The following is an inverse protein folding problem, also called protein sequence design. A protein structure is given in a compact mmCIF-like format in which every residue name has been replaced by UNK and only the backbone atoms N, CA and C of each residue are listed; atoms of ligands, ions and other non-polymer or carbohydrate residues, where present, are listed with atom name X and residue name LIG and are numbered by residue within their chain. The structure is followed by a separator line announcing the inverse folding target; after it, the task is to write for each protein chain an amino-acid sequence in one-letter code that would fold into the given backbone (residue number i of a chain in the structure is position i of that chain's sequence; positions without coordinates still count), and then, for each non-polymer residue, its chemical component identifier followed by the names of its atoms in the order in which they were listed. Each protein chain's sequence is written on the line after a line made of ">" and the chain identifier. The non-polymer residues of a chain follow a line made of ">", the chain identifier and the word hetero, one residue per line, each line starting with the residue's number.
data_IF_250465026202
#
_entry.id   IF_250465026202
#
_cell.length_a   1.000
_cell.length_b   1.000
_cell.length_c   1.000
_cell.angle_alpha   90.00
_cell.angle_beta   90.00
_cell.angle_gamma   90.00
#
_symmetry.space_group_name_H-M   'P 1'
#
loop_
_entity.id
_entity.type
_entity.pdbx_description
1 polymer ?
#
# COMPACT_ATOMS: atom_id res chain seq x y z
N UNK A 1 4.68 -7.34 -14.54
CA UNK A 1 6.09 -7.77 -14.84
C UNK A 1 6.87 -7.39 -13.88
N UNK A 2 7.38 -8.88 -13.67
CA UNK A 2 8.81 -8.59 -12.51
C UNK A 2 10.04 -8.31 -13.90
N UNK A 3 10.57 -7.27 -14.06
CA UNK A 3 11.68 -7.72 -14.88
C UNK A 3 13.59 -7.77 -14.07
N UNK A 4 14.15 -8.11 -14.79
CA UNK A 4 15.49 -8.28 -14.40
C UNK A 4 16.10 -6.87 -14.87
N UNK A 5 17.45 -6.44 -14.25
CA UNK A 5 17.78 -5.13 -14.60
C UNK A 5 18.44 -5.03 -16.21
N UNK A 6 18.64 -5.95 -16.83
CA UNK A 6 19.24 -6.21 -18.10
C UNK A 6 17.96 -6.21 -18.99
N UNK A 7 17.34 -6.74 -18.09
CA UNK A 7 15.76 -6.76 -19.32
C UNK A 7 15.01 -5.70 -19.76
N UNK A 8 15.41 -4.29 -18.00
CA UNK A 8 15.45 -3.21 -18.48
C UNK A 8 16.04 -2.09 -19.77
N UNK A 9 17.28 -2.54 -19.49
CA UNK A 9 17.63 -2.18 -20.42
C UNK A 9 17.73 -2.44 -21.63
N UNK A 10 17.72 -3.72 -22.07
CA UNK A 10 17.64 -4.20 -23.21
C UNK A 10 15.81 -3.83 -24.02
N UNK A 11 14.89 -3.53 -23.00
CA UNK A 11 13.63 -3.26 -23.30
C UNK A 11 13.54 -1.45 -23.54
N UNK A 12 14.47 -1.09 -23.28
CA UNK A 12 14.83 0.29 -22.98
C UNK A 12 14.05 1.03 -22.63
N UNK A 13 13.18 0.59 -21.14
CA UNK A 13 12.89 1.24 -20.11
C UNK A 13 13.08 2.32 -19.46
N UNK A 14 13.50 3.80 -19.50
CA UNK A 14 14.27 4.74 -18.92
C UNK A 14 13.53 5.00 -17.32
N UNK A 15 12.26 4.64 -17.18
CA UNK A 15 11.51 4.85 -15.75
C UNK A 15 11.70 3.77 -15.00
N UNK A 16 11.91 2.74 -14.18
CA UNK A 16 11.55 1.73 -13.39
C UNK A 16 11.58 1.62 -11.73
N UNK A 17 10.81 1.45 -11.16
CA UNK A 17 10.76 1.16 -9.39
C UNK A 17 11.60 -0.13 -8.97
N UNK A 18 12.39 0.68 -8.04
CA UNK A 18 13.76 -1.12 -7.58
C UNK A 18 11.85 -1.35 -6.15
N UNK A 19 12.20 -2.68 -5.77
CA UNK A 19 11.36 -2.73 -4.69
C UNK A 19 12.19 -3.84 -3.68
N UNK A 20 12.45 -3.47 -2.86
CA UNK A 20 13.44 -4.08 -1.87
C UNK A 20 12.60 -5.20 -1.18
N UNK A 21 12.16 -6.72 -1.25
CA UNK A 21 11.72 -7.41 -0.82
C UNK A 21 12.39 -7.77 1.02
N UNK A 22 13.76 -7.39 0.93
CA UNK A 22 14.36 -7.19 1.96
C UNK A 22 14.18 -5.99 3.27
N UNK A 23 13.71 -5.53 2.78
CA UNK A 23 13.12 -4.19 3.29
C UNK A 23 11.69 -4.46 3.98
N UNK A 24 10.62 -4.85 3.22
CA UNK A 24 9.57 -5.73 2.89
C UNK A 24 9.18 -6.85 4.54
N UNK A 25 10.33 -7.66 4.41
CA UNK A 25 10.58 -8.83 5.32
C UNK A 25 11.41 -8.16 6.48
N UNK A 26 12.46 -7.41 6.62
CA UNK A 26 12.24 -6.39 7.50
C UNK A 26 11.27 -6.04 8.34
N UNK A 27 10.51 -5.33 7.58
CA UNK A 27 9.41 -4.41 8.43
C UNK A 27 8.15 -5.30 8.63
N UNK A 28 7.97 -6.69 7.97
CA UNK A 28 7.10 -7.73 8.47
C UNK A 28 7.52 -8.30 9.67
N UNK A 29 8.69 -8.55 10.01
CA UNK A 29 9.21 -9.03 11.29
C UNK A 29 9.23 -7.80 12.39
N UNK A 30 9.56 -6.85 12.11
CA UNK A 30 9.27 -5.79 13.56
C UNK A 30 7.88 -5.64 13.72
N UNK A 31 7.14 -5.53 12.60
CA UNK A 31 5.58 -5.51 12.44
C UNK A 31 5.07 -7.08 14.04
N UNK A 32 5.79 -8.07 13.28
CA UNK A 32 5.47 -9.02 14.39
C UNK A 32 5.85 -8.76 16.04
N UNK A 33 7.02 -8.35 16.17
CA UNK A 33 7.04 -7.91 17.38
C UNK A 33 6.86 -7.14 18.39
N UNK A 34 6.17 -5.90 17.39
CA UNK A 34 5.39 -5.26 17.88
C UNK A 34 4.24 -5.94 18.67
N UNK A 35 3.59 -6.36 17.86
CA UNK A 35 2.34 -6.99 17.89
C UNK A 35 1.80 -8.08 18.81
N UNK A 36 3.32 -8.68 19.23
CA UNK A 36 3.68 -9.61 20.19
C UNK A 36 2.66 -11.11 19.90
N UNK A 37 1.11 -10.95 20.62
CA UNK A 37 0.71 -12.46 20.26
C UNK A 37 -0.57 -12.22 19.25
N UNK A 38 -0.36 -11.25 18.60
CA UNK A 38 -1.56 -11.04 17.54
C UNK A 38 -0.87 -11.52 16.25
N UNK A 39 -1.69 -12.53 15.21
CA UNK A 39 -1.33 -12.43 13.79
C UNK A 39 -1.01 -11.90 13.03
N UNK A 40 0.02 -11.04 12.11
CA UNK A 40 0.06 -10.49 11.37
C UNK A 40 -0.48 -10.74 10.10
N UNK A 41 -1.81 -9.76 9.33
CA UNK A 41 -2.27 -9.87 8.00
C UNK A 41 -1.12 -9.01 6.94
N UNK A 42 -0.72 -8.90 6.16
CA UNK A 42 -0.04 -7.80 5.33
C UNK A 42 -0.99 -7.56 4.01
N UNK A 43 -0.95 -6.45 3.99
CA UNK A 43 -2.21 -5.93 3.26
C UNK A 43 -1.67 -5.40 1.65
N UNK A 44 -1.92 -6.00 0.84
CA UNK A 44 -1.34 -5.40 -0.81
C UNK A 44 -2.39 -5.06 -1.56
N UNK A 45 -3.38 -4.72 -0.68
CA UNK A 45 -4.13 -3.96 -1.57
C UNK A 45 -3.46 -2.74 -2.64
N UNK A 46 -4.15 -2.34 -3.73
CA UNK A 46 -3.44 -1.09 -4.54
C UNK A 46 -2.33 -1.50 -5.28
N UNK A 47 -2.78 -2.47 -5.60
CA UNK A 47 -1.02 -3.53 -6.00
C UNK A 47 -0.31 -2.98 -5.51
N UNK A 48 -0.16 -3.55 -4.37
CA UNK A 48 0.79 -3.53 -2.99
C UNK A 48 1.42 -2.33 -2.75
N UNK A 49 0.53 -1.11 -2.56
CA UNK A 49 0.61 0.19 -2.34
C UNK A 49 2.01 0.91 -3.76
N UNK A 50 1.74 0.27 -4.74
CA UNK A 50 2.23 0.16 -6.15
C UNK A 50 3.70 -0.13 -6.09
N UNK A 51 3.59 -1.41 -4.96
CA UNK A 51 5.03 -1.52 -4.91
C UNK A 51 5.36 -3.50 -5.68
N UNK A 52 4.02 -3.43 -6.05
CA UNK A 52 3.94 -5.14 -7.18
C UNK A 52 2.91 -6.05 -6.44
N UNK A 53 2.39 -6.90 -6.78
CA UNK A 53 2.29 -7.90 -6.09
C UNK A 53 2.75 -9.36 -7.23
N UNK A 54 2.76 -10.24 -6.89
CA UNK A 54 2.58 -11.25 -6.29
C UNK A 54 3.85 -11.25 -5.28
N UNK A 55 4.60 -10.85 -5.41
CA UNK A 55 6.40 -10.75 -5.01
C UNK A 55 6.62 -10.16 -3.63
N UNK A 56 5.52 -9.06 -3.54
CA UNK A 56 5.35 -8.48 -1.77
C UNK A 56 4.76 -9.29 -1.14
N UNK A 57 3.53 -9.99 -1.54
CA UNK A 57 3.10 -11.06 -0.78
C UNK A 57 3.46 -12.25 -0.28
N UNK A 58 4.37 -12.62 -1.16
CA UNK A 58 5.32 -13.61 -1.06
C UNK A 58 6.26 -13.35 0.33
N UNK A 59 6.72 -12.10 0.20
CA UNK A 59 7.68 -11.84 0.93
C UNK A 59 7.22 -11.76 2.37
N UNK A 60 5.97 -11.06 2.24
CA UNK A 60 5.68 -10.75 3.71
C UNK A 60 5.24 -12.18 4.27
N UNK A 61 4.47 -13.24 3.70
CA UNK A 61 4.45 -14.69 4.03
C UNK A 61 5.69 -15.14 4.34
N UNK A 62 6.87 -15.38 3.83
CA UNK A 62 8.11 -15.92 4.06
C UNK A 62 8.77 -14.96 5.78
N UNK A 63 8.30 -13.83 5.73
CA UNK A 63 8.64 -12.90 6.93
C UNK A 63 7.41 -13.12 8.53
N UNK A 64 6.81 -13.85 7.96
CA UNK A 64 5.61 -14.34 9.03
C UNK A 64 4.25 -13.96 8.94
N UNK A 65 3.85 -12.90 7.99
CA UNK A 65 2.76 -12.98 7.99
C UNK A 65 1.67 -13.84 7.89
N UNK A 66 0.55 -14.21 8.71
CA UNK A 66 -0.17 -15.59 8.34
C UNK A 66 -1.29 -15.33 7.41
N UNK A 67 -1.56 -14.44 6.77
CA UNK A 67 -2.48 -14.54 5.86
C UNK A 67 -2.76 -13.15 4.82
N UNK A 68 -3.03 -13.29 3.95
CA UNK A 68 -2.74 -11.43 3.11
C UNK A 68 -4.15 -10.96 3.19
N UNK A 69 -4.30 -9.88 3.06
CA UNK A 69 -5.35 -8.89 2.81
C UNK A 69 -5.44 -7.79 1.45
N UNK A 70 -6.60 -7.82 0.75
CA UNK A 70 -6.87 -7.50 -0.50
C UNK A 70 -8.23 -6.37 -0.10
N UNK A 71 -8.03 -5.76 -1.24
CA UNK A 71 -9.32 -4.99 -1.61
C UNK A 71 -10.82 -5.35 -2.33
N UNK A 72 -10.13 -6.15 -3.12
CA UNK A 72 -11.32 -6.60 -4.33
C UNK A 72 -10.52 -7.94 -5.04
N UNK A 73 -11.61 -8.57 -5.07
CA UNK A 73 -12.08 -10.32 -5.44
C UNK A 73 -11.20 -10.59 -6.87
N UNK A 74 -10.66 -9.60 -7.71
CA UNK A 74 -9.55 -9.57 -8.96
C UNK A 74 -7.92 -9.97 -8.18
N UNK A 75 -7.96 -9.08 -7.48
CA UNK A 75 -6.44 -8.39 -6.78
C UNK A 75 -5.84 -10.11 -5.82
N UNK A 76 -7.71 -10.68 -5.43
CA UNK A 76 -6.84 -11.94 -4.69
C UNK A 76 -6.78 -13.07 -5.12
N UNK A 77 -7.98 -13.46 -6.97
CA UNK A 77 -7.63 -14.21 -7.94
C UNK A 77 -6.00 -13.93 -8.46
N UNK A 78 -5.34 -12.72 -9.03
CA UNK A 78 -4.27 -12.59 -9.33
C UNK A 78 -2.84 -13.30 -8.12
N UNK A 79 -3.32 -13.04 -7.15
CA UNK A 79 -2.35 -13.62 -5.82
C UNK A 79 -2.57 -15.26 -6.39
N UNK A 80 -3.54 -15.94 -6.10
CA UNK A 80 -3.82 -17.20 -6.33
C UNK A 80 -3.38 -17.64 -7.34
N UNK A 81 -3.31 -17.35 -8.90
CA UNK A 81 -2.90 -17.25 -9.96
C UNK A 81 -0.97 -17.75 -10.02
N UNK A 82 -0.88 -16.84 -9.27
CA UNK A 82 0.87 -16.78 -8.61
C UNK A 82 0.71 -17.39 -7.99
N UNK A 83 0.44 -18.29 -7.67
CA UNK A 83 0.73 -19.55 -6.58
C UNK A 83 0.58 -19.14 -4.87
N UNK A 84 -0.10 -18.04 -4.75
CA UNK A 84 -0.06 -17.60 -2.75
C UNK A 84 -0.91 -18.65 -2.65
N UNK A 85 -0.79 -19.42 -1.38
CA UNK A 85 -1.81 -20.10 -1.29
C UNK A 85 -2.49 -20.04 0.64
N UNK A 86 -1.90 -19.36 1.42
CA UNK A 86 -1.73 -18.55 2.51
C UNK A 86 -3.15 -18.20 2.38
N UNK A 87 -3.92 -17.92 3.57
CA UNK A 87 -5.21 -17.31 3.96
C UNK A 87 -5.23 -15.89 2.98
N UNK A 88 -6.64 -15.45 2.09
CA UNK A 88 -6.49 -13.87 1.30
C UNK A 88 -7.84 -13.53 2.27
N UNK A 89 -7.44 -12.33 2.61
CA UNK A 89 -9.23 -11.32 3.34
C UNK A 89 -9.34 -10.70 1.74
N UNK A 90 -10.94 -10.80 1.34
CA UNK A 90 -11.15 -9.81 0.38
C UNK A 90 -11.52 -8.39 1.40
N UNK A 91 -11.48 -7.31 1.84
CA UNK A 91 -11.90 -6.45 2.41
C UNK A 91 -13.35 -5.53 2.21
N UNK A 92 -13.46 -5.58 1.15
CA UNK A 92 -14.59 -4.99 0.34
C UNK A 92 -15.88 -6.39 -0.03
N UNK A 93 -17.06 -6.05 0.53
CA UNK A 93 -18.53 -6.98 0.35
C UNK A 93 -18.24 -6.35 -1.37
N UNK A 94 -17.96 -8.01 -2.11
CA UNK A 94 -18.10 -7.57 -4.02
C UNK A 94 -20.21 -7.67 -4.29
N UNK A 95 -19.70 -7.35 -5.56
CA UNK A 95 -21.21 -7.50 -5.78
C UNK A 95 -21.82 -8.98 -5.44
N UNK A 96 -22.46 -9.44 -5.86
CA UNK A 96 -23.27 -10.99 -5.70
C UNK A 96 -22.60 -11.70 -6.67
N UNK A 97 -22.73 -11.25 -8.32
CA UNK A 97 -21.89 -11.80 -8.86
C UNK A 97 -20.51 -12.81 -8.86
N UNK A 98 -19.63 -11.87 -7.86
CA UNK A 98 -19.00 -12.45 -7.44
C UNK A 98 -18.44 -13.52 -6.93
N UNK A 99 -19.93 -14.03 -5.77
CA UNK A 99 -19.88 -14.76 -4.82
C UNK A 99 -19.21 -16.24 -5.67
N UNK A 100 -19.15 -16.48 -6.95
CA UNK A 100 -19.04 -17.72 -7.42
C UNK A 100 -17.38 -17.60 -7.18
N UNK A 101 -16.90 -16.12 -7.64
CA UNK A 101 -15.27 -16.56 -7.82
C UNK A 101 -14.73 -16.55 -5.93
N UNK A 102 -15.04 -15.73 -5.29
CA UNK A 102 -14.45 -16.44 -4.03
C UNK A 102 -14.80 -17.64 -3.72
N UNK A 103 -16.00 -18.19 -3.61
CA UNK A 103 -15.85 -20.04 -3.49
C UNK A 103 -14.93 -20.81 -3.88
N UNK A 104 -14.77 -19.85 -5.72
CA UNK A 104 -13.63 -21.29 -6.49
C UNK A 104 -12.29 -20.84 -6.14
N UNK A 105 -11.88 -19.81 -5.45
CA UNK A 105 -10.69 -19.18 -4.82
C UNK A 105 -10.30 -19.42 -3.69
N UNK A 106 -11.10 -19.93 -2.68
CA UNK A 106 -10.82 -19.99 -1.85
C UNK A 106 -10.29 -18.88 -0.44
N UNK A 107 -11.47 -18.17 -0.59
CA UNK A 107 -11.29 -16.67 -0.56
C UNK A 107 -11.94 -16.12 1.12
N UNK A 108 -11.27 -15.71 1.79
CA UNK A 108 -12.35 -14.76 3.25
C UNK A 108 -12.86 -13.59 2.72
N UNK A 109 -14.48 -13.92 2.84
CA UNK A 109 -15.26 -13.15 2.57
C UNK A 109 -15.60 -11.79 3.45
N UNK A 110 -15.32 -10.55 3.26
CA UNK A 110 -16.42 -9.39 4.48
C UNK A 110 -17.81 -9.39 3.74
N UNK A 111 -18.30 -9.64 5.29
CA UNK A 111 -19.46 -8.96 4.80
C UNK A 111 -20.53 -8.32 5.93
N UNK A 112 -20.89 -7.75 5.37
CA UNK A 112 -22.01 -6.79 6.04
C UNK A 112 -23.42 -6.14 5.36
N UNK A 113 -23.68 -6.69 4.81
CA UNK A 113 -25.22 -6.74 4.31
C UNK A 113 -25.81 -8.94 4.05
N UNK A 114 -27.28 -8.60 4.84
CA UNK A 114 -27.46 -9.88 4.17
C UNK A 114 -28.17 -10.16 3.22
N UNK A 115 -28.22 -9.79 2.43
CA UNK A 115 -28.60 -9.86 0.89
C UNK A 115 -27.09 -10.76 0.09
N UNK A 116 -25.74 -10.21 0.43
CA UNK A 116 -24.54 -10.99 0.03
C UNK A 116 -24.32 -12.18 0.98
N UNK A 117 -24.43 -11.96 2.11
CA UNK A 117 -24.35 -13.13 3.28
C UNK A 117 -25.40 -14.38 2.89
N UNK A 118 -26.17 -14.18 2.45
CA UNK A 118 -27.22 -15.20 1.76
C UNK A 118 -26.94 -15.41 0.24
N UNK A 119 -26.32 -14.89 -0.70
CA UNK A 119 -25.99 -15.01 -2.17
C UNK A 119 -24.95 -16.10 -1.66
N UNK A 120 -23.92 -15.37 -0.64
CA UNK A 120 -22.73 -16.35 -0.66
C UNK A 120 -23.02 -17.57 -0.50
N UNK A 121 -23.77 -17.80 0.71
CA UNK A 121 -24.19 -19.19 1.30
C UNK A 121 -24.81 -20.19 0.27
N UNK A 122 -25.53 -19.47 -0.28
CA UNK A 122 -26.48 -19.95 -1.29
C UNK A 122 -25.51 -20.83 -2.58
N UNK A 123 -24.20 -20.13 -2.65
CA UNK A 123 -23.48 -20.22 -3.56
C UNK A 123 -22.78 -21.61 -3.24
N UNK A 124 -22.05 -21.23 -1.91
CA UNK A 124 -20.97 -22.20 -1.35
C UNK A 124 -21.57 -23.48 -1.13
N UNK A 125 -22.71 -23.57 -0.73
CA UNK A 125 -23.86 -24.75 -0.46
C UNK A 125 -24.02 -25.29 -2.17
N UNK A 126 -24.03 -24.71 -3.31
CA UNK A 126 -24.13 -25.63 -4.33
C UNK A 126 -23.03 -26.43 -4.56
N UNK A 127 -22.15 -25.26 -4.13
CA UNK A 127 -20.54 -25.86 -5.09
C UNK A 127 -19.49 -27.29 -3.12
N UNK A 128 -20.38 -27.69 -2.79
CA UNK A 128 -20.54 -28.24 -1.44
C UNK A 128 -19.07 -27.82 -1.01
N UNK A 129 -18.74 -26.58 -0.37
CA UNK A 129 -18.15 -25.95 0.35
C UNK A 129 -18.23 -24.83 0.55
N UNK A 130 -17.46 -24.54 2.18
CA UNK A 130 -18.09 -23.97 3.29
C UNK A 130 -16.72 -22.51 3.12
N UNK A 131 -17.39 -21.39 3.17
CA UNK A 131 -16.77 -19.73 2.97
C UNK A 131 -16.82 -19.48 4.22
N UNK A 132 -15.21 -19.28 5.09
CA UNK A 132 -15.13 -18.09 5.84
C UNK A 132 -15.88 -16.90 5.71
N UNK A 133 -16.03 -15.88 6.48
CA UNK A 133 -16.64 -14.98 6.44
C UNK A 133 -15.88 -13.73 7.99
N UNK A 134 -15.59 -13.18 7.57
CA UNK A 134 -15.18 -11.71 8.40
C UNK A 134 -16.49 -10.28 9.03
N UNK A 135 -17.22 -10.37 9.68
CA UNK A 135 -18.25 -9.28 9.72
C UNK A 135 -17.80 -8.29 9.71
N UNK A 136 -17.96 -6.96 9.02
CA UNK A 136 -17.65 -6.02 9.52
C UNK A 136 -18.68 -5.20 9.93
N UNK A 137 -17.97 -4.54 11.25
CA UNK A 137 -18.66 -3.44 12.23
C UNK A 137 -18.31 -2.49 11.84
N UNK A 138 -19.53 -1.22 11.82
CA UNK A 138 -19.04 0.08 11.79
C UNK A 138 -19.12 0.88 13.21
N UNK A 139 -17.98 1.01 13.80
CA UNK A 139 -17.53 2.23 14.73
C UNK A 139 -17.49 3.25 14.96
N UNK A 140 -17.49 4.13 13.85
CA UNK A 140 -17.78 5.38 13.84
C UNK A 140 -16.66 5.97 12.37
N UNK A 141 -16.54 5.13 11.44
CA UNK A 141 -15.87 5.44 10.32
C UNK A 141 -16.73 5.78 9.40
N UNK A 142 -18.11 4.74 9.40
CA UNK A 142 -19.06 5.22 8.31
C UNK A 142 -18.87 5.11 6.88
N UNK A 143 -17.69 4.50 6.68
CA UNK A 143 -17.77 4.24 5.36
C UNK A 143 -18.32 2.53 4.86
N UNK A 144 -18.43 1.52 5.18
CA UNK A 144 -19.00 0.10 5.16
C UNK A 144 -18.90 -0.17 6.68
N UNK A 145 -20.00 -1.05 7.05
CA UNK A 145 -20.35 -2.44 7.73
C UNK A 145 -21.46 -1.66 8.97
N UNK A 146 -22.13 -3.60 9.18
CA UNK A 146 -23.23 -3.03 10.42
C UNK A 146 -23.23 -1.87 11.42
N UNK A 147 -24.55 -1.70 11.13
CA UNK A 147 -24.45 -0.73 12.76
C UNK A 147 -24.55 -0.89 13.70
N UNK A 148 -24.25 -0.60 14.93
CA UNK A 148 -24.51 -1.60 16.44
C UNK A 148 -26.13 -1.95 16.21
N UNK A 149 -26.70 -1.33 16.08
CA UNK A 149 -28.18 -1.71 16.51
C UNK A 149 -28.35 -3.16 15.44
N UNK A 150 -27.41 -3.41 14.44
CA UNK A 150 -28.44 -4.19 13.77
C UNK A 150 -27.37 -5.47 13.51
N UNK A 151 -26.19 -4.86 15.02
CA UNK A 151 -25.43 -6.26 14.81
C UNK A 151 -26.01 -7.68 15.31
N UNK A 152 -26.79 -7.80 16.28
CA UNK A 152 -27.76 -8.79 16.69
C UNK A 152 -28.37 -9.65 16.11
N UNK A 153 -29.09 -8.98 15.16
CA UNK A 153 -29.74 -9.72 14.20
C UNK A 153 -29.34 -10.15 12.96
N UNK A 154 -28.41 -9.79 12.29
CA UNK A 154 -27.35 -9.39 11.16
C UNK A 154 -26.52 -11.07 12.15
N UNK A 155 -26.29 -11.20 13.29
CA UNK A 155 -25.05 -12.20 13.35
C UNK A 155 -26.08 -13.54 13.22
N UNK A 156 -27.04 -13.37 14.21
CA UNK A 156 -28.17 -14.61 14.27
C UNK A 156 -28.70 -15.19 12.76
N UNK A 157 -28.83 -14.39 12.11
CA UNK A 157 -29.38 -14.66 10.68
C UNK A 157 -28.03 -15.04 10.22
N UNK A 158 -26.83 -14.69 9.62
CA UNK A 158 -25.81 -14.88 9.21
C UNK A 158 -25.29 -16.35 9.77
N UNK A 159 -25.02 -16.72 11.09
CA UNK A 159 -25.10 -17.67 11.80
C UNK A 159 -26.21 -18.71 11.70
N UNK A 160 -27.28 -19.19 11.02
CA UNK A 160 -27.89 -20.19 10.69
C UNK A 160 -27.87 -20.37 9.12
N UNK A 161 -26.81 -19.93 8.54
CA UNK A 161 -26.77 -19.93 6.94
C UNK A 161 -25.60 -21.03 6.91
N UNK A 162 -26.43 -22.14 6.29
CA UNK A 162 -25.73 -23.18 5.74
C UNK A 162 -24.42 -22.50 4.24
N UNK A 163 -23.04 -23.12 4.59
CA UNK A 163 -22.25 -22.95 3.43
C UNK A 163 -21.40 -21.66 4.05
N UNK A 164 -21.61 -20.88 4.98
CA UNK A 164 -20.52 -19.95 5.48
C UNK A 164 -20.26 -20.30 6.58
N UNK A 165 -19.00 -19.63 7.43
CA UNK A 165 -19.22 -19.55 9.12
C UNK A 165 -18.31 -18.42 9.20
N UNK A 166 -18.69 -17.96 10.09
CA UNK A 166 -18.18 -16.67 10.87
C UNK A 166 -16.97 -16.95 11.62
N UNK A 167 -15.85 -16.40 10.79
CA UNK A 167 -14.54 -16.79 11.41
C UNK A 167 -13.87 -15.88 11.88
N UNK A 168 -14.60 -14.33 11.89
CA UNK A 168 -14.19 -13.35 12.69
C UNK A 168 -15.25 -12.06 12.31
N UNK A 169 -14.47 -11.20 13.16
CA UNK A 169 -15.41 -9.57 12.92
C UNK A 169 -14.45 -9.08 13.32
N UNK A 170 -14.39 -7.50 12.47
CA UNK A 170 -13.55 -6.65 12.26
C UNK A 170 -14.33 -5.12 12.48
N UNK A 171 -13.31 -4.10 12.70
CA UNK A 171 -13.39 -2.82 12.20
C UNK A 171 -12.62 -1.88 11.41
N UNK A 172 -12.55 -0.62 11.66
CA UNK A 172 -11.11 0.26 11.54
C UNK A 172 -11.08 1.53 11.78
N UNK A 173 -9.87 1.77 12.28
CA UNK A 173 -10.06 3.08 12.97
C UNK A 173 -9.54 4.37 12.08
N UNK A 174 -10.73 4.98 12.82
CA UNK A 174 -10.81 6.36 11.67
C UNK A 174 -9.00 7.82 11.49
N UNK A 175 -8.50 7.69 13.07
CA UNK A 175 -7.83 8.47 13.31
C UNK A 175 -6.77 7.72 14.45
N UNK A 176 -6.60 6.68 13.92
CA UNK A 176 -5.18 6.27 14.72
C UNK A 176 -3.78 6.61 14.44
N UNK A 177 -4.02 7.30 13.57
CA UNK A 177 -2.68 8.05 13.12
C UNK A 177 -2.06 9.46 13.75
N UNK A 178 -3.35 10.02 14.51
CA UNK A 178 -3.28 11.06 15.66
C UNK A 178 -3.34 10.64 16.71
N UNK A 179 -2.37 10.51 17.87
CA UNK A 179 -2.01 9.93 18.93
C UNK A 179 -3.41 10.74 19.83
N UNK A 180 -3.87 9.74 20.80
CA UNK A 180 -4.32 10.13 21.82
C UNK A 180 -5.81 10.98 21.16
N UNK A 181 -6.06 10.87 20.50
CA UNK A 181 -7.31 11.56 19.59
C UNK A 181 -8.64 10.66 20.63
N UNK A 182 -9.50 11.44 20.94
CA UNK A 182 -10.26 10.84 21.72
C UNK A 182 -11.56 9.84 20.97
N UNK A 183 -11.85 10.03 19.95
CA UNK A 183 -12.70 9.61 18.90
C UNK A 183 -11.88 7.92 18.77
N UNK A 184 -10.80 7.89 18.61
CA UNK A 184 -9.90 6.48 18.75
C UNK A 184 -10.34 5.80 19.81
N UNK A 185 -10.52 6.18 21.56
CA UNK A 185 -11.03 5.90 22.65
C UNK A 185 -12.65 4.95 22.18
N UNK A 186 -13.29 5.97 21.86
CA UNK A 186 -14.68 5.90 21.07
C UNK A 186 -14.78 4.63 20.68
N UNK A 187 -13.78 4.28 19.53
CA UNK A 187 -14.27 3.20 18.58
C UNK A 187 -13.44 2.04 19.38
N UNK A 188 -12.40 1.84 19.75
CA UNK A 188 -12.27 1.02 20.45
C UNK A 188 -13.34 0.36 21.30
N UNK A 189 -14.01 1.56 22.51
CA UNK A 189 -15.04 0.84 23.69
C UNK A 189 -15.86 0.26 22.53
N UNK A 190 -16.36 1.02 21.60
CA UNK A 190 -17.64 0.37 20.82
C UNK A 190 -17.68 -1.03 20.17
N UNK A 191 -16.27 -1.26 19.53
CA UNK A 191 -15.47 -2.64 19.23
C UNK A 191 -15.73 -3.43 20.70
N UNK A 192 -15.40 -3.35 21.18
CA UNK A 192 -15.56 -4.30 22.40
C UNK A 192 -16.91 -4.99 22.85
N UNK A 193 -17.73 -3.77 22.90
CA UNK A 193 -19.04 -3.54 23.33
C UNK A 193 -19.85 -4.50 21.97
N UNK A 194 -19.34 -4.60 20.69
CA UNK A 194 -19.72 -5.38 19.59
C UNK A 194 -19.34 -6.78 19.80
N UNK A 195 -18.29 -6.81 19.84
CA UNK A 195 -17.30 -8.26 20.20
C UNK A 195 -18.06 -8.80 21.42
N UNK A 196 -18.47 -8.24 22.22
CA UNK A 196 -19.03 -8.74 23.45
C UNK A 196 -20.35 -9.61 23.22
N UNK A 197 -21.37 -8.84 22.82
CA UNK A 197 -22.67 -8.98 22.02
C UNK A 197 -23.04 -10.14 21.13
N UNK A 198 -21.88 -9.93 20.35
CA UNK A 198 -21.45 -11.54 19.26
C UNK A 198 -21.19 -12.88 20.19
N UNK A 199 -20.08 -12.63 21.17
CA UNK A 199 -19.80 -14.04 21.82
C UNK A 199 -21.17 -14.24 22.92
N UNK A 200 -21.54 -13.62 23.22
CA UNK A 200 -23.29 -13.60 24.24
C UNK A 200 -24.35 -14.44 23.28
N UNK A 201 -24.07 -13.65 22.13
CA UNK A 201 -25.06 -14.61 20.97
C UNK A 201 -24.18 -16.37 20.51
N UNK A 202 -23.53 -16.71 20.89
CA UNK A 202 -22.99 -18.19 21.22
C UNK A 202 -22.17 -18.15 20.20
N UNK A 203 -21.56 -17.11 19.64
CA UNK A 203 -20.48 -17.14 18.11
C UNK A 203 -19.40 -17.25 18.25
N UNK A 204 -18.13 -17.98 18.33
CA UNK A 204 -16.85 -17.99 18.79
C UNK A 204 -15.88 -17.59 18.01
N UNK A 205 -15.67 -16.35 17.79
CA UNK A 205 -14.74 -15.95 16.62
C UNK A 205 -13.25 -16.14 16.97
N UNK A 206 -12.99 -16.82 16.16
CA UNK A 206 -11.18 -16.69 15.80
C UNK A 206 -10.39 -15.56 15.90
N UNK A 207 -11.25 -14.40 15.14
CA UNK A 207 -10.32 -13.22 14.66
C UNK A 207 -11.19 -12.38 15.02
N UNK A 208 -10.51 -11.46 16.20
CA UNK A 208 -11.28 -10.18 16.49
C UNK A 208 -9.82 -8.85 16.05
N UNK A 209 -10.29 -8.24 14.99
CA UNK A 209 -9.13 -7.06 14.57
C UNK A 209 -9.41 -5.75 14.32
N UNK A 210 -9.19 -4.84 15.05
CA UNK A 210 -9.54 -3.56 14.73
C UNK A 210 -8.20 -2.86 13.89
N UNK A 211 -7.21 -2.95 14.38
CA UNK A 211 -5.67 -2.35 14.31
C UNK A 211 -5.49 -2.02 12.46
N UNK A 212 -4.82 -0.84 12.14
CA UNK A 212 -4.71 -0.95 10.52
C UNK A 212 -3.12 -0.58 11.37
N UNK A 213 -1.91 0.00 10.28
CA UNK A 213 -0.79 0.12 10.81
C UNK A 213 -0.42 1.36 11.54
N UNK A 214 -0.86 2.01 11.63
CA UNK A 214 -1.17 3.19 12.74
C UNK A 214 -1.16 2.44 14.07
N UNK A 215 -2.49 1.50 14.15
CA UNK A 215 -2.94 1.35 15.12
C UNK A 215 -1.31 -0.11 16.00
N UNK A 216 -1.46 -0.91 15.29
CA UNK A 216 -0.07 -1.73 15.22
C UNK A 216 0.80 -0.74 15.76
N UNK A 217 1.43 -0.15 15.31
CA UNK A 217 2.60 0.85 16.00
C UNK A 217 2.17 1.58 17.16
N UNK A 218 1.30 1.89 17.79
CA UNK A 218 0.61 3.32 19.00
C UNK A 218 -0.39 2.84 19.69
N UNK A 219 -0.94 1.60 19.85
CA UNK A 219 -2.03 1.08 20.56
C UNK A 219 -2.28 0.17 20.46
N UNK A 220 -1.54 -0.55 21.73
CA UNK A 220 -1.24 -2.03 22.06
C UNK A 220 -2.77 -2.51 22.53
N UNK A 221 -3.29 -2.14 23.13
CA UNK A 221 -5.18 -2.54 23.02
C UNK A 221 -5.69 -2.82 21.96
N UNK A 222 -5.42 -2.22 20.81
CA UNK A 222 -6.41 -2.80 19.14
C UNK A 222 -6.16 -3.87 18.85
N UNK A 223 -4.67 -4.78 19.40
CA UNK A 223 -4.01 -5.54 18.67
C UNK A 223 -4.93 -6.97 18.37
N UNK A 224 -5.89 -7.09 19.84
CA UNK A 224 -6.91 -8.38 19.33
C UNK A 224 -6.11 -9.30 18.93
N UNK A 225 -6.66 -10.16 18.14
CA UNK A 225 -6.18 -11.65 17.66
C UNK A 225 -5.57 -11.45 16.15
N UNK A 226 -5.70 -10.28 15.32
CA UNK A 226 -4.93 -9.63 14.31
C UNK A 226 -5.27 -8.63 14.10
N UNK A 227 -3.53 -8.20 13.70
CA UNK A 227 -2.94 -6.49 13.02
C UNK A 227 -3.25 -6.91 11.58
N UNK A 228 -3.47 -5.57 10.78
CA UNK A 228 -3.69 -5.59 9.25
C UNK A 228 -2.67 -4.55 9.24
N UNK A 229 -1.30 -5.14 8.86
CA UNK A 229 -0.29 -4.13 8.14
C UNK A 229 -0.14 -4.41 6.58
N UNK A 230 -0.74 -2.84 6.23
CA UNK A 230 -0.47 -2.19 4.83
C UNK A 230 0.96 -1.20 4.67
N UNK A 231 0.74 -0.06 4.95
CA UNK A 231 1.53 1.04 4.45
C UNK A 231 3.06 0.77 5.46
N UNK A 232 2.69 0.26 6.88
CA UNK A 232 3.96 0.35 7.39
C UNK A 232 4.89 -0.98 6.77
N UNK A 233 4.26 -1.74 6.58
CA UNK A 233 4.73 -3.07 5.33
C UNK A 233 5.65 -2.84 4.92
N UNK A 234 5.52 -1.85 4.16
CA UNK A 234 6.29 -1.12 3.09
C UNK A 234 7.78 -0.07 3.53
N UNK A 235 7.70 -0.28 4.88
CA UNK A 235 8.22 0.95 5.69
C UNK A 235 7.86 2.70 5.11
N UNK A 236 6.44 2.90 4.88
CA UNK A 236 6.37 4.43 4.78
C UNK A 236 5.21 4.55 6.09
N UNK A 237 5.62 5.55 6.77
CA UNK A 237 4.77 6.37 7.48
C UNK A 237 3.40 6.49 7.55
N UNK A 238 2.75 6.12 8.61
CA UNK A 238 1.28 5.91 8.82
C UNK A 238 0.93 7.60 8.73
N UNK A 239 1.22 8.02 9.54
CA UNK A 239 1.15 9.43 9.95
C UNK A 239 2.45 9.91 10.86
N UNK A 240 2.47 11.95 10.46
CA UNK A 240 3.90 12.53 10.87
C UNK A 240 4.25 11.93 12.26
N UNK A 241 2.87 11.75 13.02
CA UNK A 241 3.51 12.10 14.29
C UNK A 241 4.15 10.58 14.98
N UNK A 242 4.03 9.32 13.99
CA UNK A 242 4.50 7.96 13.95
C UNK A 242 5.64 8.00 13.25
N UNK A 243 6.08 8.68 13.02
CA UNK A 243 7.59 9.10 12.31
C UNK A 243 8.89 8.20 13.53
N UNK A 244 9.62 7.66 13.06
CA UNK A 244 10.66 6.76 14.03
C UNK A 244 10.32 6.02 15.41
N UNK A 245 8.95 5.87 15.16
CA UNK A 245 8.23 4.82 16.21
C UNK A 245 8.47 3.46 16.26
N UNK A 246 9.10 2.86 15.19
CA UNK A 246 9.76 1.60 14.67
C UNK A 246 10.72 1.56 13.72
N UNK A 247 11.54 0.78 14.08
CA UNK A 247 12.95 0.16 12.53
C UNK A 247 12.06 0.04 11.19
N UNK A 248 11.64 0.97 10.67
CA UNK A 248 10.80 0.75 9.25
C UNK A 248 12.27 1.51 8.30
N UNK A 249 11.98 0.08 6.80
CA UNK A 249 13.15 0.41 5.84
C UNK A 249 12.05 0.21 5.05
N UNK A 250 12.34 1.87 4.03
CA UNK A 250 11.24 2.03 2.92
C UNK A 250 12.04 0.54 1.93
N UNK A 251 10.99 0.65 0.91
CA UNK A 251 11.05 -0.53 0.23
C UNK A 251 10.91 -0.66 -1.11
N UNK A 252 10.65 1.07 -1.45
CA UNK A 252 10.32 1.56 -3.12
C UNK A 252 11.44 2.57 -3.63
N UNK A 253 12.08 2.27 -4.29
CA UNK A 253 12.98 3.79 -5.36
C UNK A 253 12.46 3.39 -6.41
N UNK A 254 12.23 5.07 -6.79
CA UNK A 254 11.57 5.39 -8.34
C UNK A 254 12.88 6.05 -8.79
N UNK A 255 13.62 5.51 -10.00
CA UNK A 255 14.68 6.19 -10.70
C UNK A 255 14.35 6.25 -12.40
N UNK A 256 15.19 7.00 -12.77
CA UNK A 256 14.98 7.34 -14.53
C UNK A 256 16.66 7.49 -14.57
N UNK A 257 16.57 7.35 -16.22
CA UNK A 257 18.05 7.55 -16.98
C UNK A 257 17.92 9.11 -17.69
N UNK A 258 18.83 9.35 -17.15
CA UNK A 258 19.49 10.83 -17.62
C UNK A 258 18.95 10.86 -19.38
N UNK A 259 18.11 11.29 -20.52
CA UNK A 259 17.74 10.99 -22.15
C UNK A 259 18.23 12.25 -22.76
N UNK A 260 19.16 13.29 -22.19
CA UNK A 260 19.63 14.63 -22.93
C UNK A 260 19.99 15.39 -21.73
N UNK A 261 21.51 16.29 -22.07
CA UNK A 261 21.44 16.81 -21.40
C UNK A 261 21.89 18.08 -22.34
N UNK A 262 21.90 19.74 -21.80
CA UNK A 262 22.61 20.42 -23.07
C UNK A 262 22.75 22.09 -22.06
N UNK A 263 23.95 22.83 -22.80
CA UNK A 263 23.78 24.04 -22.42
C UNK A 263 22.57 25.31 -22.56
N UNK A 264 22.00 25.69 -21.56
CA UNK A 264 20.99 26.80 -21.86
C UNK A 264 21.53 27.94 -21.18
N UNK A 265 21.51 29.22 -21.89
CA UNK A 265 21.77 30.40 -21.72
C UNK A 265 20.87 30.99 -20.58
N UNK A 266 21.85 32.00 -19.57
CA UNK A 266 20.66 32.85 -18.63
C UNK A 266 19.57 33.60 -19.45
N UNK A 267 18.80 33.88 -18.75
CA UNK A 267 17.98 34.26 -18.93
C UNK A 267 16.88 33.77 -20.36
N UNK A 268 16.99 32.34 -20.50
CA UNK A 268 16.29 31.39 -21.09
C UNK A 268 15.30 30.88 -20.48
N UNK A 269 14.09 30.52 -20.43
CA UNK A 269 13.36 29.61 -19.53
C UNK A 269 12.78 28.74 -20.27
N UNK A 270 12.54 27.61 -19.12
CA UNK A 270 12.44 26.06 -19.49
C UNK A 270 10.87 25.89 -19.11
N UNK A 271 10.31 24.27 -20.23
CA UNK A 271 9.32 23.58 -20.02
C UNK A 271 7.85 24.63 -20.46
N UNK A 272 6.75 23.78 -20.37
CA UNK A 272 5.27 23.95 -20.42
C UNK A 272 5.19 25.78 -20.15
N UNK A 273 5.06 26.86 -20.34
CA UNK A 273 3.87 28.05 -19.38
C UNK A 273 5.77 28.34 -18.93
N UNK A 274 6.68 28.40 -19.34
CA UNK A 274 8.15 29.36 -19.37
C UNK A 274 8.26 29.78 -17.33
N UNK A 275 8.20 28.93 -17.07
CA UNK A 275 7.43 28.92 -15.46
C UNK A 275 8.98 28.79 -14.43
N UNK A 276 10.15 28.35 -14.74
CA UNK A 276 11.46 28.65 -14.58
C UNK A 276 12.05 29.32 -15.59
N UNK A 277 12.97 30.49 -14.95
CA UNK A 277 14.48 31.13 -15.46
C UNK A 277 15.45 30.84 -15.34
N UNK A 278 16.21 30.64 -16.61
CA UNK A 278 17.70 29.92 -15.84
C UNK A 278 18.88 31.56 -15.74
N UNK A 279 19.10 31.38 -14.19
CA UNK A 279 19.67 32.62 -13.50
C UNK A 279 21.01 33.01 -14.58
N UNK A 280 21.76 31.70 -14.74
CA UNK A 280 23.02 31.61 -15.08
C UNK A 280 23.43 30.65 -16.29
N UNK A 281 24.35 30.96 -17.40
CA UNK A 281 24.12 30.18 -18.28
C UNK A 281 24.86 28.30 -17.23
N UNK A 282 23.74 27.64 -17.96
CA UNK A 282 23.22 26.43 -16.86
C UNK A 282 23.40 25.25 -17.57
N UNK A 283 23.76 24.14 -17.23
CA UNK A 283 23.38 22.57 -18.08
C UNK A 283 22.39 22.42 -17.79
N UNK A 284 21.46 22.07 -18.42
CA UNK A 284 20.22 21.24 -18.00
C UNK A 284 20.25 19.47 -18.39
N UNK A 285 19.55 18.88 -17.57
CA UNK A 285 19.24 17.69 -18.32
C UNK A 285 17.79 17.03 -18.31
N UNK A 286 17.40 16.34 -19.25
CA UNK A 286 16.42 16.03 -19.15
C UNK A 286 16.30 14.43 -18.59
N UNK A 287 14.89 14.70 -17.62
CA UNK A 287 14.90 13.41 -16.88
C UNK A 287 13.54 12.43 -17.77
N UNK A 288 13.46 11.27 -18.26
CA UNK A 288 12.35 10.84 -19.03
C UNK A 288 11.30 10.03 -18.02
N UNK A 289 10.47 11.19 -16.48
CA UNK A 289 9.73 10.11 -16.07
C UNK A 289 8.70 11.91 -16.06
N UNK A 290 7.18 11.34 -15.57
CA UNK A 290 6.10 12.59 -16.32
C UNK A 290 5.16 11.74 -15.26
N UNK A 291 3.94 12.62 -15.15
CA UNK A 291 2.84 12.38 -14.41
C UNK A 291 2.51 11.02 -15.05
N UNK A 292 2.93 10.72 -16.44
CA UNK A 292 1.97 9.35 -16.57
C UNK A 292 2.79 8.77 -16.61
N UNK A 293 3.92 8.47 -15.53
CA UNK A 293 4.50 7.47 -14.82
C UNK A 293 4.49 6.97 -13.25
N UNK A 294 2.93 8.93 -13.10
CA UNK A 294 3.32 8.67 -11.57
C UNK A 294 3.62 10.16 -10.62
N UNK A 295 5.02 10.60 -11.38
CA UNK A 295 5.48 11.56 -11.00
C UNK A 295 4.76 12.96 -10.66
N UNK A 296 4.36 13.32 -9.91
CA UNK A 296 2.75 13.93 -10.35
C UNK A 296 3.44 15.76 -10.77
N UNK A 297 2.03 16.38 -11.48
CA UNK A 297 2.34 17.63 -11.81
C UNK A 297 2.54 18.33 -11.26
N UNK A 298 2.05 18.79 -10.15
CA UNK A 298 1.99 19.49 -9.08
C UNK A 298 3.75 19.58 -8.27
N UNK A 299 4.17 18.58 -8.45
CA UNK A 299 5.93 18.62 -8.20
C UNK A 299 6.75 19.84 -8.89
N UNK A 300 6.28 20.21 -10.02
CA UNK A 300 6.56 20.93 -10.92
C UNK A 300 7.49 22.56 -9.96
N UNK A 301 8.39 22.85 -9.89
CA UNK A 301 9.33 24.25 -9.18
C UNK A 301 9.02 23.82 -7.53
N UNK A 302 8.89 22.46 -7.33
CA UNK A 302 8.76 22.18 -5.60
C UNK A 302 9.69 20.91 -5.20
N UNK A 303 9.67 19.96 -6.28
CA UNK A 303 10.78 18.61 -6.10
C UNK A 303 12.01 18.96 -6.54
N UNK A 304 12.62 18.05 -5.61
CA UNK A 304 14.61 17.62 -6.14
C UNK A 304 14.11 16.16 -6.58
N UNK A 305 15.43 16.19 -7.21
CA UNK A 305 15.82 14.89 -7.59
C UNK A 305 17.19 14.33 -7.37
N UNK A 306 17.98 13.69 -6.81
CA UNK A 306 19.27 13.09 -6.80
C UNK A 306 19.93 12.67 -8.01
N UNK A 307 21.14 13.30 -8.12
CA UNK A 307 21.83 12.73 -9.08
C UNK A 307 23.49 12.71 -8.55
N UNK A 308 23.82 11.48 -8.37
CA UNK A 308 25.33 11.15 -7.51
C UNK A 308 25.00 11.37 -6.43
N UNK A 309 24.12 11.62 -5.61
CA UNK A 309 24.17 12.24 -4.41
C UNK A 309 24.04 13.59 -3.97
N UNK A 310 23.71 14.39 -4.81
CA UNK A 310 23.45 16.10 -5.30
C UNK A 310 21.99 16.15 -5.42
N UNK A 311 21.78 17.04 -4.84
CA UNK A 311 20.02 17.27 -4.80
C UNK A 311 19.86 18.76 -6.07
N UNK A 312 18.86 18.02 -6.76
CA UNK A 312 19.32 19.31 -7.76
C UNK A 312 17.21 19.75 -8.11
N UNK A 313 17.04 20.81 -8.59
CA UNK A 313 15.43 21.79 -8.26
C UNK A 313 14.83 20.91 -9.71
N UNK A 314 13.74 20.48 -9.69
CA UNK A 314 13.06 20.20 -10.72
C UNK A 314 12.19 21.28 -11.33
N UNK A 315 13.43 21.87 -12.90
CA UNK A 315 13.22 23.32 -13.20
C UNK A 315 11.91 23.02 -14.05
N UNK A 316 11.20 24.27 -14.15
CA UNK A 316 9.88 24.26 -14.72
C UNK A 316 8.84 22.86 -14.66
N UNK A 317 7.71 22.84 -15.47
CA UNK A 317 6.22 22.26 -15.28
C UNK A 317 7.07 20.79 -16.04
N UNK A 318 6.43 19.72 -15.00
CA UNK A 318 6.57 17.98 -14.97
C UNK A 318 5.35 17.97 -16.38
N UNK A 319 6.28 17.76 -17.23
CA UNK A 319 5.45 17.04 -18.11
C UNK A 319 4.88 15.56 -18.46
N UNK A 320 4.08 15.22 -19.43
CA UNK A 320 3.25 13.95 -19.55
C UNK A 320 4.57 12.58 -18.88
N UNK A 321 5.83 12.89 -19.89
CA UNK A 321 6.48 11.85 -20.08
C UNK A 321 7.77 11.98 -19.83
N UNK A 322 8.02 13.43 -19.47
CA UNK A 322 9.37 14.18 -18.70
C UNK A 322 9.55 15.33 -18.32
N UNK A 323 10.66 15.95 -17.52
CA UNK A 323 10.68 17.01 -16.95
C UNK A 323 12.23 17.46 -17.42
N UNK A 324 12.75 18.64 -16.73
CA UNK A 324 14.23 19.31 -16.76
C UNK A 324 14.59 19.30 -15.61
N UNK A 325 15.68 19.18 -15.37
CA UNK A 325 16.59 19.52 -14.10
C UNK A 325 17.64 20.28 -14.62
N UNK A 326 17.71 21.84 -13.94
CA UNK A 326 18.80 22.59 -14.01
C UNK A 326 19.95 22.05 -12.87
N UNK A 327 21.24 21.67 -13.40
CA UNK A 327 22.50 21.07 -12.74
C UNK A 327 23.60 22.11 -12.83
N UNK A 328 23.15 23.52 -12.95
CA UNK A 328 24.28 24.28 -12.96
C UNK A 328 25.61 24.43 -14.11
N UNK A 329 26.74 23.67 -13.10
CA UNK A 329 28.16 24.21 -13.56
C UNK A 329 28.52 22.31 -13.72
N UNK A 330 27.81 21.45 -12.90
CA UNK A 330 28.13 19.98 -13.17
C UNK A 330 27.53 18.95 -14.34
N UNK A 331 28.14 18.13 -14.25
CA UNK A 331 29.18 17.23 -15.48
C UNK A 331 27.82 16.44 -15.43
N UNK A 332 26.70 16.05 -16.06
CA UNK A 332 25.71 14.88 -15.91
C UNK A 332 25.44 14.44 -17.44
N UNK A 333 25.93 13.27 -17.80
CA UNK A 333 25.75 12.36 -18.99
C UNK A 333 24.80 11.54 -18.98
N UNK A 334 24.06 11.44 -20.54
CA UNK A 334 23.30 10.80 -20.89
C UNK A 334 23.59 9.41 -20.32
N UNK A 335 22.72 8.30 -19.64
CA UNK A 335 22.67 7.49 -19.39
C UNK A 335 22.41 7.70 -17.67
N UNK A 336 23.25 8.58 -17.23
CA UNK A 336 23.04 8.43 -15.76
C UNK A 336 22.03 8.33 -14.88
N UNK A 337 21.68 8.41 -14.11
CA UNK A 337 20.43 7.82 -13.05
C UNK A 337 20.10 9.15 -12.00
N UNK A 338 18.73 9.42 -12.13
CA UNK A 338 18.38 10.02 -11.42
C UNK A 338 17.39 9.61 -10.40
N UNK A 339 17.15 9.83 -9.44
CA UNK A 339 16.60 9.21 -8.04
C UNK A 339 15.87 10.22 -7.79
N UNK A 340 14.27 9.65 -8.05
CA UNK A 340 12.86 10.24 -8.00
C UNK A 340 12.12 9.96 -6.41
N UNK A 341 12.32 9.04 -6.08
CA UNK A 341 12.21 8.53 -5.19
C UNK A 341 13.46 7.68 -4.44
N UNK A 342 13.65 7.94 -3.10
CA UNK A 342 15.06 6.13 -2.83
C UNK A 342 16.12 7.20 -2.04
N UNK A 343 17.01 6.77 -2.01
CA UNK A 343 17.96 7.27 -1.54
C UNK A 343 19.19 6.93 -2.42
N UNK A 344 20.35 7.88 -2.87
CA UNK A 344 21.44 8.09 -4.10
C UNK A 344 22.69 8.77 -2.92
N UNK A 345 23.60 7.89 -2.58
CA UNK A 345 24.56 8.18 -1.32
C UNK A 345 23.91 8.29 -0.04
N UNK A 346 24.60 9.80 0.24
CA UNK A 346 24.29 9.92 1.74
C UNK A 346 22.62 10.36 2.07
N UNK A 347 22.14 11.46 0.74
CA UNK A 347 20.54 11.46 0.97
C UNK A 347 19.83 11.09 -0.01
N UNK A 348 18.22 11.19 0.40
CA UNK A 348 17.22 10.45 0.39
C UNK A 348 16.02 11.51 -0.09
N UNK A 349 15.47 11.13 -1.14
CA UNK A 349 14.08 11.76 -1.17
C UNK A 349 12.92 11.13 -0.78
N UNK A 350 12.14 11.09 0.24
CA UNK A 350 10.98 10.32 0.65
C UNK A 350 10.30 10.36 0.24
N UNK A 351 8.55 9.55 0.19
CA UNK A 351 7.43 9.45 -0.36
C UNK A 351 6.48 10.34 0.52
N UNK A 352 7.26 10.81 1.41
CA UNK A 352 6.52 11.33 2.63
C UNK A 352 6.72 12.83 1.80
N UNK A 353 8.19 13.13 1.98
CA UNK A 353 8.85 14.89 1.13
C UNK A 353 8.08 15.37 0.02
N UNK A 354 7.68 13.93 -0.94
CA UNK A 354 7.00 14.20 -2.18
C UNK A 354 5.16 14.56 -2.02
N UNK A 355 4.79 13.93 -0.75
CA UNK A 355 3.36 14.06 -0.48
C UNK A 355 3.15 15.32 0.23
N UNK A 356 4.26 16.09 0.93
CA UNK A 356 4.09 17.13 1.54
C UNK A 356 4.16 18.54 0.47
N UNK A 357 5.01 18.01 -0.48
CA UNK A 357 5.11 19.06 -1.64
C UNK A 357 3.70 19.23 -2.60
N UNK A 358 2.57 18.35 -2.24
CA UNK A 358 1.96 18.03 -3.34
C UNK A 358 0.35 18.12 -2.36
N UNK A 359 0.38 18.69 -0.76
CA UNK A 359 -0.51 18.48 -0.56
C UNK A 359 -1.46 17.08 -0.06
N UNK A 360 -0.69 16.10 0.55
CA UNK A 360 -1.09 14.44 0.17
C UNK A 360 -0.80 13.79 0.92
N UNK A 361 -0.70 12.68 0.79
CA UNK A 361 -0.02 11.29 1.72
C UNK A 361 1.16 10.22 1.16
N UNK A 362 2.00 9.95 1.49
CA UNK A 362 3.07 8.76 0.99
C UNK A 362 2.26 7.58 0.43
N UNK A 363 0.93 7.42 0.63
CA UNK A 363 0.57 6.47 0.24
C UNK A 363 -0.31 6.56 -1.05
N UNK A 364 -0.29 7.95 -1.21
CA UNK A 364 -1.06 8.50 -2.76
C UNK A 364 -0.02 8.60 -3.51
N UNK A 365 1.53 8.74 -3.19
CA UNK A 365 2.37 9.24 -4.00
C UNK A 365 2.82 7.41 -4.49
N UNK A 366 2.92 6.78 -4.14
CA UNK A 366 3.33 5.13 -4.29
C UNK A 366 2.65 4.40 -5.08
N UNK A 367 1.18 4.96 -4.37
CA UNK A 367 0.15 3.80 -5.51
C UNK A 367 -0.24 4.30 -6.83
N UNK A 368 0.23 5.94 -6.95
CA UNK A 368 -0.18 6.15 -8.13
C UNK A 368 1.66 5.82 -9.30
N UNK A 369 1.94 5.17 -8.96
CA UNK A 369 3.12 4.95 -9.79
C UNK A 369 2.49 3.17 -10.59
N UNK A 370 2.10 3.96 -11.84
CA UNK A 370 1.11 2.92 -12.56
C UNK A 370 2.45 1.62 -13.07
N UNK A 371 1.41 0.46 -13.68
CA UNK A 371 2.19 -0.66 -14.39
C UNK A 371 3.11 -0.05 -15.17
N UNK A 372 2.93 0.94 -16.27
CA UNK A 372 3.54 1.10 -17.47
C UNK A 372 5.33 1.47 -16.76
N UNK A 373 5.22 1.96 -15.78
CA UNK A 373 6.73 1.60 -14.74
C UNK A 373 7.08 0.46 -14.65
N UNK A 374 8.14 -0.32 -14.67
CA UNK A 374 8.46 -1.51 -14.56
C UNK A 374 9.01 -1.97 -12.64
N UNK A 375 8.45 -2.62 -12.13
CA UNK A 375 9.25 -3.27 -11.18
C UNK A 375 10.14 -4.16 -10.76
N UNK A 376 11.44 -4.16 -10.50
CA UNK A 376 12.62 -4.96 -10.25
C UNK A 376 12.73 -4.68 -9.00
N UNK A 377 12.65 -6.28 -8.80
CA UNK A 377 12.35 -6.71 -7.34
C UNK A 377 14.05 -6.97 -6.56
N UNK A 378 14.49 -6.50 -5.52
CA UNK A 378 16.01 -6.43 -5.26
C UNK A 378 15.82 -7.38 -3.98
N UNK A 379 16.68 -7.65 -3.39
CA UNK A 379 16.83 -8.65 -2.00
C UNK A 379 15.70 -9.59 -1.72
N UNK A 380 15.73 -10.25 -2.92
CA UNK A 380 15.28 -11.86 -2.57
C UNK A 380 16.12 -12.70 -2.01
N UNK A 381 15.78 -14.00 -1.27
CA UNK A 381 16.52 -14.70 -0.69
C UNK A 381 17.47 -15.24 -2.48
N UNK A 382 18.46 -15.12 -2.64
CA UNK A 382 19.59 -15.90 -3.39
C UNK A 382 19.34 -17.21 -2.87
N UNK A 383 19.22 -17.89 -3.72
CA UNK A 383 18.77 -19.54 -3.97
C UNK A 383 19.30 -20.19 -2.57
N UNK A 384 19.08 -20.79 -2.09
CA UNK A 384 19.36 -21.89 -0.66
C UNK A 384 18.39 -23.13 -1.47
#
# INVERSE_FOLDING_TARGET
>A
MSFTKEEIEARGHPVWAEIDLGAIRHNIKTLRGIAAAAEVMGVVKGYAYGHGNPESAQAMLDAGATRIGVARVAEAIHLREAGITAPIHVFTEPPPQAAQALVDNDLTATVYTMAFGETLAGVANRSGKTVPVHVKLDTGMHRVGLLSDDVPGAIERLAALDGIVIEGAWSHLAVADVPDHPFTRKQLDLFADLIGRIERAGIDLRYRHIANSAATLSIPESHHDLVRCGVASFGLWPGPALVDSAELKPALALRARINMTKQVAAGEALSYGLRYEVERDSRVVTVPAGYADGYDRRLSGRAEVLIEGSRYPVSGTVCMDQFMVDVGDDEHSVGMVATLIGSDGNDRISAEELARHIGTINYEVTTRIPSRVPRIFIGGTDGA
#
